data_IF_656469526143
#
_entry.id   IF_656469526143
#
_cell.length_a   1.000
_cell.length_b   1.000
_cell.length_c   1.000
_cell.angle_alpha   90.00
_cell.angle_beta   90.00
_cell.angle_gamma   90.00
#
_symmetry.space_group_name_H-M   'P 1'
#
loop_
_entity.id
_entity.type
_entity.pdbx_description
1 polymer ?
#
# COMPACT_ATOMS: atom_id res chain seq x y z
N UNK A 1 -18.96 9.60 8.27
CA UNK A 1 -20.22 9.32 7.72
C UNK A 1 -21.09 8.12 8.12
N UNK A 2 -20.52 7.13 9.09
CA UNK A 2 -21.39 5.74 9.54
C UNK A 2 -22.28 6.17 10.67
N UNK A 3 -23.50 6.42 10.46
CA UNK A 3 -24.09 7.09 12.13
C UNK A 3 -23.76 5.81 12.71
N UNK A 4 -23.55 4.96 12.60
CA UNK A 4 -23.27 3.72 13.91
C UNK A 4 -22.02 3.75 14.75
N UNK A 5 -21.00 4.59 13.73
CA UNK A 5 -19.82 4.79 14.00
C UNK A 5 -18.81 3.56 13.97
N UNK A 6 -19.53 2.30 13.64
CA UNK A 6 -18.57 1.02 12.95
C UNK A 6 -17.39 1.17 12.22
N UNK A 7 -17.02 2.25 11.70
CA UNK A 7 -15.79 2.43 10.77
C UNK A 7 -15.03 3.05 11.90
N UNK A 8 -13.82 2.17 12.15
CA UNK A 8 -12.95 3.35 13.01
C UNK A 8 -11.26 2.55 12.20
N UNK A 9 -10.37 4.06 13.13
CA UNK A 9 -8.91 3.50 12.64
C UNK A 9 -8.32 2.73 13.64
N UNK A 10 -7.98 1.25 13.04
CA UNK A 10 -6.85 0.29 13.49
C UNK A 10 -5.68 1.19 13.30
N UNK A 11 -5.04 1.06 14.61
CA UNK A 11 -3.41 1.35 14.54
C UNK A 11 -2.36 0.59 15.07
N UNK A 12 -3.15 -0.60 15.07
CA UNK A 12 -2.09 -1.69 14.65
C UNK A 12 -1.26 -2.06 12.90
N UNK A 13 -2.31 -2.02 12.76
CA UNK A 13 -2.22 -2.37 10.97
C UNK A 13 -2.32 -0.74 9.93
N UNK A 14 -2.43 0.04 10.61
CA UNK A 14 -2.77 1.80 10.03
C UNK A 14 -3.96 1.59 8.97
N UNK A 15 -4.77 0.82 9.44
CA UNK A 15 -6.13 0.62 8.27
C UNK A 15 -6.98 1.30 8.71
N UNK A 16 -7.82 1.60 7.81
CA UNK A 16 -9.72 1.90 8.14
C UNK A 16 -10.42 0.43 8.04
N UNK A 17 -10.78 0.15 9.47
CA UNK A 17 -11.64 -0.75 9.62
C UNK A 17 -12.52 -1.04 9.73
N UNK A 18 -13.82 -1.73 9.64
CA UNK A 18 -15.71 -1.99 9.97
C UNK A 18 -15.52 -2.74 11.18
N UNK A 19 -16.03 -2.78 12.23
CA UNK A 19 -17.29 -3.48 13.21
C UNK A 19 -18.08 -3.84 12.61
N UNK A 20 -18.39 -5.39 12.24
CA UNK A 20 -19.12 -5.55 11.66
C UNK A 20 -20.16 -6.06 12.52
N UNK A 21 -20.08 -6.07 13.88
CA UNK A 21 -21.46 -6.31 14.65
C UNK A 21 -21.93 -5.31 14.83
N UNK A 22 -21.45 -3.88 14.60
CA UNK A 22 -22.12 -2.76 14.52
C UNK A 22 -22.93 -2.37 13.20
N UNK A 23 -22.03 -2.72 12.36
CA UNK A 23 -22.35 -2.72 10.84
C UNK A 23 -23.90 -3.23 10.65
N UNK A 24 -24.49 -2.13 10.30
CA UNK A 24 -26.28 -2.43 9.85
C UNK A 24 -26.27 -1.94 8.06
N UNK A 25 -25.27 -2.26 7.35
CA UNK A 25 -25.12 -2.05 5.98
C UNK A 25 -25.68 -0.77 5.58
N UNK A 26 -26.41 0.09 5.94
CA UNK A 26 -26.81 1.46 5.45
C UNK A 26 -26.37 2.15 4.37
N UNK A 27 -25.05 1.63 3.93
CA UNK A 27 -24.44 1.81 2.46
C UNK A 27 -24.01 3.82 1.84
N UNK A 28 -24.50 4.16 3.52
CA UNK A 28 -23.64 5.92 3.60
C UNK A 28 -22.07 5.73 3.00
N UNK A 29 -21.33 4.83 3.51
CA UNK A 29 -19.95 4.70 3.16
C UNK A 29 -19.53 4.57 2.02
N UNK A 30 -20.32 3.86 1.30
CA UNK A 30 -19.98 3.38 -0.05
C UNK A 30 -20.65 4.88 -1.24
N UNK A 31 -21.28 5.44 -0.59
CA UNK A 31 -21.52 7.09 -1.77
C UNK A 31 -20.78 8.06 -0.84
N UNK A 32 -20.26 8.36 0.49
CA UNK A 32 -19.40 8.78 1.03
C UNK A 32 -17.55 8.71 0.38
N UNK A 33 -17.13 7.60 0.23
CA UNK A 33 -16.39 7.50 -0.48
C UNK A 33 -16.05 7.99 -1.91
N UNK A 34 -14.58 8.89 -2.24
CA UNK A 34 -14.83 9.52 -3.20
C UNK A 34 -13.80 8.91 -4.04
N UNK A 35 -12.93 7.50 -3.11
CA UNK A 35 -12.38 6.61 -4.62
C UNK A 35 -12.78 4.80 -4.64
N UNK A 36 -13.96 5.13 -4.49
CA UNK A 36 -14.73 3.88 -4.18
C UNK A 36 -14.13 2.33 -3.72
N UNK A 37 -13.75 2.78 -2.50
CA UNK A 37 -12.77 1.96 -1.63
C UNK A 37 -13.84 0.88 -0.59
N UNK A 38 -15.32 1.38 -0.87
CA UNK A 38 -16.12 0.45 0.25
C UNK A 38 -17.25 -0.10 -1.27
N UNK A 39 -17.66 -1.05 -1.10
CA UNK A 39 -18.40 -1.98 -1.88
C UNK A 39 -19.92 -2.17 -1.18
N UNK A 40 -20.93 -2.83 -1.86
CA UNK A 40 -22.04 -3.36 -0.86
C UNK A 40 -21.87 -5.28 -1.90
N UNK A 41 -21.91 -5.57 -0.62
CA UNK A 41 -22.00 -7.52 -1.33
C UNK A 41 -23.56 -7.74 -0.96
N UNK A 42 -23.79 -7.62 -2.28
CA UNK A 42 -25.66 -7.69 -2.29
C UNK A 42 -26.19 -9.35 -1.84
N UNK A 43 -25.50 -10.32 -2.10
CA UNK A 43 -25.52 -11.74 -1.57
C UNK A 43 -25.27 -11.93 0.18
N UNK A 44 -23.94 -11.55 0.47
CA UNK A 44 -23.88 -11.47 1.66
C UNK A 44 -24.85 -10.35 2.73
N UNK A 45 -25.06 -9.40 2.40
CA UNK A 45 -26.09 -7.80 2.70
C UNK A 45 -25.06 -7.56 3.49
N UNK A 46 -23.57 -7.47 2.91
CA UNK A 46 -22.39 -6.64 3.68
C UNK A 46 -21.59 -5.70 2.93
N UNK A 47 -20.84 -4.96 3.68
CA UNK A 47 -20.37 -3.82 3.04
C UNK A 47 -18.86 -4.60 2.86
N UNK A 48 -18.59 -4.89 1.91
CA UNK A 48 -17.15 -4.75 1.50
C UNK A 48 -16.12 -3.86 1.63
N UNK A 49 -14.97 -3.81 2.71
CA UNK A 49 -13.68 -3.32 2.54
C UNK A 49 -12.50 -3.79 2.79
N UNK A 50 -11.12 -3.55 1.36
CA UNK A 50 -9.95 -4.36 1.95
C UNK A 50 -9.87 -4.22 3.24
N UNK A 51 -9.41 -4.92 3.79
CA UNK A 51 -8.95 -5.55 5.23
C UNK A 51 -7.85 -5.76 5.33
N UNK A 52 -7.01 -5.42 4.17
CA UNK A 52 -5.25 -5.71 4.20
C UNK A 52 -4.74 -6.75 4.91
N UNK A 53 -5.72 -7.62 4.32
CA UNK A 53 -5.61 -9.35 4.36
C UNK A 53 -4.96 -9.32 5.74
N UNK A 54 -5.40 -8.98 7.29
CA UNK A 54 -5.23 -9.33 8.30
C UNK A 54 -3.47 -8.42 8.53
N UNK A 55 -2.63 -7.70 7.35
CA UNK A 55 -1.67 -7.11 7.66
C UNK A 55 -0.27 -7.92 6.55
N UNK A 56 -0.82 -8.82 5.49
CA UNK A 56 -0.24 -9.45 5.00
C UNK A 56 -1.25 -9.40 3.64
N UNK A 57 -0.81 -8.35 2.39
CA UNK A 57 -2.09 -8.06 1.42
C UNK A 57 -0.96 -9.34 0.38
N UNK A 58 -2.25 -10.30 -0.01
CA UNK A 58 -1.79 -11.42 -1.18
C UNK A 58 -2.12 -10.86 -2.19
N UNK A 59 -2.77 -9.27 -2.17
CA UNK A 59 -2.32 -8.73 -3.79
C UNK A 59 -1.14 -8.33 -4.10
N UNK A 60 -0.16 -7.81 -3.25
CA UNK A 60 1.22 -7.43 -3.47
C UNK A 60 2.03 -9.07 -3.29
N UNK A 61 1.86 -10.40 -2.27
CA UNK A 61 2.36 -11.24 -2.40
C UNK A 61 2.38 -12.56 -4.43
N UNK A 62 1.03 -12.18 -4.58
CA UNK A 62 0.72 -12.59 -6.32
C UNK A 62 0.99 -11.96 -7.23
N UNK A 63 1.83 -10.58 -6.95
CA UNK A 63 2.15 -9.84 -7.92
C UNK A 63 3.25 -10.23 -8.79
N UNK A 64 3.45 -11.64 -9.88
CA UNK A 64 4.73 -12.16 -9.76
C UNK A 64 5.80 -10.71 -10.55
N UNK A 65 4.78 -9.93 -11.30
CA UNK A 65 5.54 -8.54 -11.89
C UNK A 65 6.49 -8.06 -10.82
N UNK A 66 6.20 -7.72 -9.70
CA UNK A 66 6.82 -7.02 -8.74
C UNK A 66 5.98 -5.64 -8.90
N UNK A 67 5.27 -5.11 -9.83
CA UNK A 67 4.45 -3.97 -9.51
C UNK A 67 4.24 -3.09 -8.37
N UNK A 68 3.65 -3.79 -7.36
CA UNK A 68 3.38 -3.73 -5.89
C UNK A 68 4.34 -3.97 -5.15
N UNK A 69 4.40 -2.88 -3.77
CA UNK A 69 5.56 -3.29 -2.68
C UNK A 69 4.31 -2.87 -1.91
N UNK A 70 4.95 -3.76 -0.70
CA UNK A 70 4.11 -2.83 0.81
C UNK A 70 5.25 -3.00 1.50
N UNK A 71 5.33 -1.50 2.02
CA UNK A 71 6.34 -0.86 2.62
C UNK A 71 5.76 -0.46 3.40
N UNK A 72 6.82 -0.19 4.95
CA UNK A 72 6.20 1.05 6.09
C UNK A 72 6.41 2.59 5.42
N UNK A 73 5.83 3.68 5.84
CA UNK A 73 5.63 4.78 5.67
C UNK A 73 6.87 5.54 5.59
N UNK A 74 7.88 4.71 6.68
CA UNK A 74 9.82 5.82 6.68
C UNK A 74 10.21 5.01 6.11
N UNK A 75 9.65 4.02 5.45
CA UNK A 75 11.10 3.92 4.19
C UNK A 75 10.84 4.18 2.78
N UNK A 76 9.44 4.75 2.58
CA UNK A 76 8.76 5.74 1.55
C UNK A 76 9.89 6.41 1.37
N UNK A 77 10.11 6.88 2.39
CA UNK A 77 11.14 8.44 2.01
C UNK A 77 12.59 7.92 1.66
N UNK A 78 12.68 7.10 2.03
CA UNK A 78 14.22 6.98 1.28
C UNK A 78 14.72 6.52 0.22
N UNK A 79 13.20 5.56 -0.65
CA UNK A 79 13.61 5.32 -2.38
C UNK A 79 13.56 6.17 -3.10
N UNK A 80 12.62 7.27 -2.92
CA UNK A 80 12.78 8.53 -3.88
C UNK A 80 13.99 9.22 -3.25
N UNK A 81 14.63 9.32 -2.18
CA UNK A 81 15.78 10.34 -2.30
C UNK A 81 17.14 9.43 -2.62
N UNK A 82 16.99 7.91 -2.30
CA UNK A 82 17.83 6.99 -3.05
C UNK A 82 18.35 6.84 -4.31
N UNK A 83 16.93 6.67 -4.87
CA UNK A 83 16.86 6.67 -6.16
C UNK A 83 17.71 7.67 -7.04
N UNK A 84 17.41 9.11 -7.09
CA UNK A 84 18.10 10.32 -7.42
C UNK A 84 19.76 9.84 -7.03
N UNK A 85 19.82 9.52 -5.25
CA UNK A 85 21.25 8.90 -5.34
C UNK A 85 22.14 7.89 -5.86
N UNK A 86 21.16 7.14 -6.13
CA UNK A 86 21.60 5.74 -6.88
C UNK A 86 22.06 6.44 -8.33
N UNK A 87 21.06 6.93 -8.69
CA UNK A 87 20.92 7.50 -10.25
C UNK A 87 21.80 8.48 -10.06
N UNK A 88 22.61 9.66 -8.94
CA UNK A 88 23.44 10.34 -9.55
C UNK A 88 25.01 9.53 -9.02
N UNK A 89 24.63 8.47 -8.22
CA UNK A 89 26.09 7.29 -8.58
C UNK A 89 26.62 6.99 -9.76
N UNK A 90 25.33 6.70 -10.26
CA UNK A 90 25.43 5.76 -11.52
C UNK A 90 25.44 6.62 -12.41
N UNK A 91 25.34 7.80 -12.61
CA UNK A 91 26.00 9.24 -13.69
C UNK A 91 27.03 9.44 -13.39
N UNK A 92 27.73 9.29 -12.12
CA UNK A 92 28.99 9.72 -11.40
C UNK A 92 29.88 8.86 -12.28
N UNK A 93 29.62 7.50 -11.95
CA UNK A 93 30.26 6.49 -12.61
C UNK A 93 30.22 5.93 -13.99
N UNK A 94 29.72 6.78 -14.54
CA UNK A 94 29.65 6.71 -16.30
C UNK A 94 30.52 7.95 -16.64
N UNK A 95 30.43 8.95 -15.78
CA UNK A 95 31.03 10.51 -16.35
C UNK A 95 32.89 10.54 -16.07
N UNK A 96 32.97 9.81 -15.09
CA UNK A 96 34.51 9.23 -14.44
C UNK A 96 34.42 7.78 -14.60
N UNK A 97 34.69 7.60 -15.70
CA UNK A 97 35.23 5.94 -16.59
C UNK A 97 36.10 5.66 -15.82
N UNK A 98 36.38 4.51 -14.66
CA UNK A 98 36.74 4.29 -14.18
C UNK A 98 36.61 2.54 -14.78
N UNK A 99 37.49 2.41 -16.12
CA UNK A 99 38.22 1.36 -16.05
C UNK A 99 38.78 0.41 -14.88
N UNK A 100 37.70 -0.24 -14.35
CA UNK A 100 38.48 -1.41 -13.51
C UNK A 100 38.58 -2.44 -14.78
N UNK A 101 40.29 -2.62 -15.18
CA UNK A 101 40.83 -3.54 -15.72
C UNK A 101 40.92 -4.19 -14.49
N UNK A 102 40.42 -5.31 -14.38
CA UNK A 102 40.63 -6.48 -14.14
C UNK A 102 41.82 -7.00 -14.14
N UNK A 103 42.72 -6.89 -12.89
CA UNK A 103 44.49 -7.02 -12.92
C UNK A 103 44.98 -7.75 -13.76
N UNK A 104 46.23 -7.89 -13.81
CA UNK A 104 47.68 -8.30 -14.50
C UNK A 104 48.78 -7.70 -13.79
N UNK A 105 49.57 -9.34 -13.09
CA UNK A 105 50.99 -8.74 -13.34
C UNK A 105 51.51 -9.30 -14.53
#
# INVERSE_FOLDING_TARGET
ACPKEAIYRDTKLERMAIDYDLCVACRMCVSACPFGAMEFDQVRAKILKCDLCGGSPQCVNFCDYGALSYLDSSVFQYQRSSATALMLKRAADKKFGRTFKTGIK
#
